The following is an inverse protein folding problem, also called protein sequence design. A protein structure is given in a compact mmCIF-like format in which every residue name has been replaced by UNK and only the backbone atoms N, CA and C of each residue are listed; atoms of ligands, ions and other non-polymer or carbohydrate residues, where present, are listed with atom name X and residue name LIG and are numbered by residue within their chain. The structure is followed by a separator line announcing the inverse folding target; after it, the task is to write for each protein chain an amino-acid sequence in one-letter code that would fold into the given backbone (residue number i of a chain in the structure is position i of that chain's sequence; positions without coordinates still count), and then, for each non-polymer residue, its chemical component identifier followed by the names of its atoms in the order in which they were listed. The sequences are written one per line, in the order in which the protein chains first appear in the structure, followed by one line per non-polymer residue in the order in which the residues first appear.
data_IF_294778404698
#
_entry.id   IF_294778404698
#
_cell.length_a   1.000
_cell.length_b   1.000
_cell.length_c   1.000
_cell.angle_alpha   90.00
_cell.angle_beta   90.00
_cell.angle_gamma   90.00
#
_symmetry.space_group_name_H-M   'P 1'
#
loop_
_entity.id
_entity.type
_entity.pdbx_description
1 polymer ?
#
# COMPACT_ATOMS: atom_id res chain seq x y z
N UNK A 1 27.95 26.89 21.34
CA UNK A 1 27.48 25.42 20.94
C UNK A 1 27.17 25.86 19.55
N UNK A 2 27.33 25.77 18.27
CA UNK A 2 27.33 25.80 17.07
C UNK A 2 25.57 25.18 17.21
N UNK A 3 24.75 25.36 16.94
CA UNK A 3 23.39 24.86 16.72
C UNK A 3 23.63 23.83 15.66
N UNK A 4 23.92 22.73 15.87
CA UNK A 4 23.57 21.60 14.80
C UNK A 4 22.04 20.97 15.25
N UNK A 5 21.60 21.72 13.98
CA UNK A 5 20.33 21.26 13.85
C UNK A 5 19.95 20.03 13.56
N UNK A 6 18.98 19.19 13.53
CA UNK A 6 18.52 17.66 12.97
C UNK A 6 17.50 17.66 11.90
N UNK A 7 17.87 17.15 10.55
CA UNK A 7 16.84 16.84 9.72
C UNK A 7 16.69 15.75 8.89
N UNK A 8 15.92 15.75 8.90
CA UNK A 8 15.21 14.80 7.89
C UNK A 8 15.28 14.89 6.20
N UNK A 9 15.52 13.95 5.34
CA UNK A 9 16.05 13.96 3.93
C UNK A 9 15.65 12.59 3.44
N UNK A 10 15.18 13.03 2.42
CA UNK A 10 14.55 11.66 1.18
C UNK A 10 15.80 11.43 0.73
N UNK A 11 16.26 9.84 0.26
CA UNK A 11 17.24 9.85 -0.74
C UNK A 11 16.77 9.28 -1.66
N UNK A 12 16.97 8.52 -2.85
CA UNK A 12 16.81 7.82 -3.92
C UNK A 12 17.60 7.89 -5.01
N UNK A 13 18.28 6.36 -4.86
CA UNK A 13 19.48 6.20 -6.17
C UNK A 13 19.12 5.99 -7.37
N UNK A 14 17.49 5.79 -7.93
CA UNK A 14 16.95 5.34 -9.00
C UNK A 14 18.04 4.72 -10.48
N UNK A 15 18.70 3.80 -9.47
CA UNK A 15 19.39 2.61 -10.39
C UNK A 15 19.36 1.45 -9.76
N UNK A 16 19.71 0.60 -10.55
CA UNK A 16 19.87 -0.78 -9.57
C UNK A 16 21.10 -0.81 -8.90
N UNK A 17 20.91 -0.64 -7.92
CA UNK A 17 22.57 -0.59 -6.59
C UNK A 17 22.35 -1.98 -6.14
N UNK A 18 21.30 -3.15 -5.79
CA UNK A 18 21.29 -4.04 -5.07
C UNK A 18 20.42 -5.35 -5.99
N UNK A 19 20.82 -6.65 -5.51
CA UNK A 19 20.41 -7.58 -6.13
C UNK A 19 20.62 -8.71 -5.24
N UNK A 20 19.39 -9.24 -5.30
CA UNK A 20 18.85 -11.08 -4.50
C UNK A 20 19.13 -11.95 -5.66
N UNK A 21 20.50 -12.60 -5.63
CA UNK A 21 20.67 -13.66 -6.46
C UNK A 21 20.10 -14.86 -5.56
N UNK A 22 19.38 -15.55 -7.08
CA UNK A 22 18.93 -16.77 -6.46
C UNK A 22 19.86 -17.83 -6.64
N UNK A 23 20.21 -18.88 -6.04
CA UNK A 23 21.35 -20.05 -6.18
C UNK A 23 20.76 -20.98 -7.33
N UNK A 24 21.85 -21.07 -8.34
CA UNK A 24 21.79 -21.86 -9.27
C UNK A 24 21.43 -23.11 -9.28
N UNK A 25 20.72 -23.34 -10.11
CA UNK A 25 19.53 -24.29 -10.18
C UNK A 25 20.37 -25.72 -10.38
N UNK A 26 21.76 -26.15 -10.78
CA UNK A 26 22.84 -26.96 -10.76
C UNK A 26 23.67 -27.60 -9.36
N UNK A 27 22.77 -26.44 -8.42
CA UNK A 27 23.32 -26.77 -7.19
C UNK A 27 22.35 -26.62 -6.40
N UNK A 28 20.92 -26.91 -6.49
CA UNK A 28 20.13 -27.04 -5.65
C UNK A 28 18.87 -27.93 -6.34
N UNK A 29 19.54 -29.58 -5.96
CA UNK A 29 19.20 -30.60 -6.79
C UNK A 29 17.52 -30.76 -6.31
N UNK A 30 16.73 -29.69 -5.49
CA UNK A 30 15.22 -29.71 -4.98
C UNK A 30 14.68 -28.42 -5.35
N UNK A 31 15.74 -27.51 -6.71
CA UNK A 31 14.63 -26.56 -7.08
C UNK A 31 12.99 -26.59 -7.39
N UNK A 32 12.45 -27.90 -7.80
CA UNK A 32 11.02 -27.84 -8.34
C UNK A 32 10.78 -28.15 -6.91
N UNK A 33 10.69 -28.71 -5.65
CA UNK A 33 9.72 -29.13 -4.72
C UNK A 33 9.38 -27.62 -4.00
N UNK A 34 8.65 -27.52 -3.71
CA UNK A 34 7.68 -26.68 -2.75
C UNK A 34 8.85 -26.10 -1.39
N UNK A 35 9.69 -25.61 -2.08
CA UNK A 35 10.51 -24.76 -0.84
C UNK A 35 10.83 -23.20 -0.83
N UNK A 36 9.97 -23.14 0.64
CA UNK A 36 10.34 -21.32 1.06
C UNK A 36 11.82 -21.06 1.23
N UNK A 37 11.60 -19.81 0.82
CA UNK A 37 13.66 -19.13 0.79
C UNK A 37 13.39 -18.69 3.05
N UNK A 38 14.73 -18.78 2.79
CA UNK A 38 14.71 -18.59 4.77
C UNK A 38 14.87 -16.71 4.55
N UNK A 39 13.73 -16.17 4.97
CA UNK A 39 14.52 -14.54 4.91
C UNK A 39 15.44 -13.70 6.00
N UNK A 40 16.15 -14.53 6.61
CA UNK A 40 17.15 -14.29 7.09
C UNK A 40 18.51 -14.64 6.47
N UNK A 41 18.69 -15.87 5.73
CA UNK A 41 19.96 -16.51 4.85
C UNK A 41 19.87 -16.17 3.71
N UNK A 42 18.72 -16.24 2.91
CA UNK A 42 18.57 -16.09 1.48
C UNK A 42 17.77 -15.27 0.89
N UNK A 43 17.16 -13.65 1.86
CA UNK A 43 16.98 -12.69 0.95
C UNK A 43 18.42 -11.71 1.33
N UNK A 44 19.34 -11.80 1.53
CA UNK A 44 20.67 -11.12 1.42
C UNK A 44 20.83 -10.07 0.21
N UNK A 45 21.33 -9.11 0.41
CA UNK A 45 21.32 -7.62 -0.68
C UNK A 45 22.51 -7.62 -1.03
N UNK A 46 23.14 -8.28 -2.19
CA UNK A 46 24.66 -8.10 -2.79
C UNK A 46 25.00 -6.65 -3.45
N UNK A 47 25.58 -5.76 -3.40
CA UNK A 47 25.74 -3.91 -3.22
C UNK A 47 26.85 -4.03 -4.31
N UNK A 48 28.29 -5.03 -3.88
CA UNK A 48 29.08 -4.53 -4.07
C UNK A 48 30.02 -5.50 -3.95
N UNK A 49 31.16 -6.01 -4.65
CA UNK A 49 31.94 -7.46 -5.23
C UNK A 49 33.03 -7.00 -3.66
N UNK A 50 33.15 -5.80 -2.84
CA UNK A 50 33.87 -6.17 -1.60
C UNK A 50 35.41 -5.83 -1.92
N UNK A 51 35.93 -5.72 -3.10
CA UNK A 51 37.12 -5.11 -3.43
C UNK A 51 37.63 -4.15 -3.35
N UNK A 52 37.79 -3.45 -2.03
CA UNK A 52 38.73 -1.58 -1.82
C UNK A 52 37.91 -1.22 -1.12
N UNK A 53 36.31 -1.04 -1.35
CA UNK A 53 35.44 -0.34 -0.31
C UNK A 53 35.68 -0.63 0.67
N UNK A 54 35.80 0.44 1.19
CA UNK A 54 35.73 0.83 2.92
C UNK A 54 34.64 1.39 3.30
N UNK A 55 33.77 1.73 2.55
CA UNK A 55 32.41 3.06 3.40
C UNK A 55 31.51 1.97 3.72
N UNK A 56 31.42 2.70 5.11
CA UNK A 56 30.00 2.36 5.89
C UNK A 56 28.66 2.19 5.21
N UNK A 57 27.82 1.79 5.69
CA UNK A 57 26.49 1.79 4.83
C UNK A 57 26.08 4.04 5.07
N UNK A 58 26.39 4.09 6.36
CA UNK A 58 26.37 5.28 6.63
C UNK A 58 27.43 6.21 5.53
N UNK A 59 28.54 6.17 5.68
CA UNK A 59 29.16 6.65 4.61
C UNK A 59 28.79 6.50 3.29
N UNK A 60 28.00 5.39 2.33
CA UNK A 60 27.09 5.66 0.87
C UNK A 60 25.87 6.31 1.50
N UNK A 61 25.28 6.54 2.14
CA UNK A 61 24.18 7.44 2.81
C UNK A 61 24.13 8.59 2.32
N UNK A 62 25.65 9.10 3.03
CA UNK A 62 26.18 10.48 3.07
C UNK A 62 26.34 11.28 2.01
N UNK A 63 27.02 10.39 0.66
CA UNK A 63 27.34 10.46 -0.20
C UNK A 63 26.24 10.85 -1.42
N UNK A 64 25.06 9.95 -1.25
CA UNK A 64 24.24 9.88 -2.05
C UNK A 64 23.20 11.04 -1.69
N UNK A 65 23.34 11.73 0.14
CA UNK A 65 22.83 12.62 0.66
C UNK A 65 23.23 14.16 -0.44
N UNK A 66 25.21 13.57 -0.29
CA UNK A 66 25.55 15.10 -1.27
C UNK A 66 25.64 15.32 -2.32
N UNK A 67 24.74 13.68 -3.09
CA UNK A 67 24.76 14.14 -4.53
C UNK A 67 22.98 14.85 -4.55
N UNK A 68 22.50 14.07 -4.14
CA UNK A 68 21.07 14.83 -4.30
C UNK A 68 20.41 16.34 -3.88
N UNK A 69 21.37 16.40 -2.47
CA UNK A 69 21.26 17.92 -2.25
C UNK A 69 22.20 18.37 -1.89
N UNK A 70 22.79 18.77 -2.58
CA UNK A 70 24.28 19.79 -2.28
C UNK A 70 23.96 21.29 -1.80
N UNK A 71 23.07 21.75 -1.44
CA UNK A 71 23.20 22.69 -0.92
C UNK A 71 22.17 22.22 0.33
N UNK A 72 22.50 21.25 1.13
CA UNK A 72 22.12 21.14 2.41
C UNK A 72 23.59 20.67 2.69
N UNK A 73 24.24 21.32 4.29
CA UNK A 73 25.26 20.86 4.59
C UNK A 73 25.24 19.62 5.77
N UNK A 74 25.57 18.47 5.37
CA UNK A 74 25.19 17.31 5.92
C UNK A 74 26.62 16.79 6.57
N UNK A 75 26.64 16.85 8.06
CA UNK A 75 27.95 16.46 8.77
C UNK A 75 27.88 14.93 9.05
N UNK A 76 27.09 14.23 9.02
CA UNK A 76 26.37 12.88 9.66
C UNK A 76 25.48 12.28 9.08
N UNK A 77 25.04 11.01 8.91
CA UNK A 77 23.96 10.67 8.77
C UNK A 77 24.20 9.78 10.39
N UNK A 78 23.25 10.20 10.66
CA UNK A 78 22.07 9.87 12.30
C UNK A 78 21.49 8.40 12.39
N UNK A 79 20.55 8.08 11.86
CA UNK A 79 19.71 7.15 11.25
C UNK A 79 19.39 7.34 10.28
N UNK A 80 18.58 5.90 9.83
CA UNK A 80 18.22 5.79 8.41
C UNK A 80 16.95 4.62 8.39
N UNK A 81 15.41 4.84 7.77
CA UNK A 81 14.40 3.84 7.42
C UNK A 81 15.23 3.90 5.38
N UNK A 82 15.06 2.82 5.07
CA UNK A 82 15.61 2.37 3.61
C UNK A 82 14.55 1.28 3.26
N UNK A 83 14.36 1.55 2.10
CA UNK A 83 13.50 0.68 1.05
C UNK A 83 13.96 -0.03 -0.15
N UNK A 84 14.31 -0.80 -0.13
CA UNK A 84 14.49 -1.51 -1.70
C UNK A 84 13.34 -1.46 -2.75
N UNK A 85 13.26 -1.59 -3.97
CA UNK A 85 12.50 -1.48 -4.91
C UNK A 85 12.79 -1.64 -6.46
N UNK A 86 12.15 -2.33 -6.80
CA UNK A 86 12.21 -2.40 -8.51
C UNK A 86 12.51 -1.16 -9.11
N UNK A 87 13.80 -1.20 -10.01
CA UNK A 87 14.03 0.13 -10.71
C UNK A 87 13.77 -0.20 -12.05
N UNK A 88 12.70 -1.46 -12.41
CA UNK A 88 11.90 -1.48 -13.93
C UNK A 88 10.77 -0.43 -13.83
N UNK A 89 10.22 0.28 -14.95
CA UNK A 89 9.64 1.12 -14.69
C UNK A 89 8.23 0.34 -15.09
N UNK A 90 6.92 1.13 -14.56
CA UNK A 90 5.21 0.34 -14.77
C UNK A 90 5.10 0.19 -15.90
N UNK A 91 4.65 -0.63 -16.78
CA UNK A 91 4.66 -0.64 -18.05
C UNK A 91 2.89 -1.34 -18.60
N UNK A 92 2.27 -0.68 -19.29
CA UNK A 92 1.03 -1.28 -20.14
C UNK A 92 1.52 -2.44 -20.44
N UNK A 93 0.73 -3.26 -20.65
CA UNK A 93 0.88 -4.74 -21.17
C UNK A 93 -0.45 -5.62 -21.79
N UNK A 94 -0.09 -6.43 -22.56
CA UNK A 94 -0.81 -7.42 -23.27
C UNK A 94 -0.98 -7.01 -24.57
N UNK A 95 -1.80 -7.66 -25.42
CA UNK A 95 -1.73 -7.42 -27.03
C UNK A 95 -2.37 -6.45 -27.35
N UNK A 96 -3.57 -5.64 -26.61
CA UNK A 96 -4.00 -4.58 -26.97
C UNK A 96 -4.18 -3.48 -25.18
N UNK A 97 -2.86 -3.69 -25.15
CA UNK A 97 -2.45 -2.67 -23.80
C UNK A 97 -3.67 -2.61 -22.52
N UNK A 98 -3.98 -3.78 -22.42
CA UNK A 98 -5.31 -4.08 -21.80
C UNK A 98 -4.65 -4.29 -19.83
N UNK A 99 -3.49 -4.19 -19.93
CA UNK A 99 -3.50 -4.75 -18.38
C UNK A 99 -2.16 -3.37 -18.14
N UNK A 100 -2.51 -2.97 -16.49
CA UNK A 100 -0.82 -2.76 -15.89
C UNK A 100 -0.08 -3.55 -14.87
N UNK A 101 1.03 -3.79 -15.14
CA UNK A 101 2.24 -4.23 -14.68
C UNK A 101 2.98 -2.95 -13.60
N UNK A 102 2.99 -3.13 -12.95
CA UNK A 102 3.79 -2.10 -11.73
C UNK A 102 3.99 -2.83 -10.55
N UNK A 103 5.06 -2.59 -10.14
CA UNK A 103 5.82 -2.66 -7.75
C UNK A 103 4.57 -1.80 -7.45
N UNK A 104 3.74 -2.02 -6.26
CA UNK A 104 3.32 -1.45 -5.46
C UNK A 104 2.04 -1.00 -6.05
N UNK A 105 1.17 -1.80 -6.84
CA UNK A 105 -0.40 -1.75 -7.20
C UNK A 105 -0.61 -1.74 -5.47
N UNK A 106 -0.75 -2.63 -5.04
CA UNK A 106 -1.43 -2.56 -3.44
C UNK A 106 -0.29 -2.06 -2.78
N UNK A 107 -1.05 -0.90 -2.31
CA UNK A 107 -2.04 0.20 -2.16
C UNK A 107 -1.73 1.07 -2.75
N UNK A 108 -0.98 1.56 -3.79
CA UNK A 108 -0.57 3.00 -4.34
C UNK A 108 -1.93 3.28 -5.20
N UNK A 109 -2.38 2.56 -5.87
CA UNK A 109 -3.17 2.63 -6.87
C UNK A 109 -4.31 3.54 -6.29
N UNK A 110 -4.80 3.03 -4.74
CA UNK A 110 -6.25 3.23 -4.50
C UNK A 110 -5.66 4.42 -3.92
N UNK A 111 -4.41 5.07 -3.41
CA UNK A 111 -3.78 6.32 -2.84
C UNK A 111 -4.29 7.41 -3.90
N UNK A 112 -3.37 6.91 -5.41
CA UNK A 112 -3.53 7.68 -6.36
C UNK A 112 -4.94 8.36 -6.60
N UNK A 113 -5.79 6.98 -7.35
CA UNK A 113 -7.65 6.97 -6.83
C UNK A 113 -8.02 8.04 -6.31
N UNK A 114 -7.86 8.04 -4.73
CA UNK A 114 -8.34 9.02 -3.69
C UNK A 114 -7.48 10.37 -4.24
N UNK A 115 -6.57 10.27 -4.09
CA UNK A 115 -5.74 11.59 -4.28
C UNK A 115 -6.27 12.50 -5.29
N UNK A 116 -6.30 11.47 -6.33
CA UNK A 116 -7.11 12.23 -7.81
C UNK A 116 -8.60 12.78 -7.69
N UNK A 117 -9.33 12.23 -6.67
CA UNK A 117 -10.97 12.45 -6.35
C UNK A 117 -11.18 13.89 -5.79
N UNK A 118 -10.26 13.88 -4.75
CA UNK A 118 -9.89 14.74 -4.01
C UNK A 118 -9.75 16.25 -4.55
N UNK A 119 -8.34 16.00 -5.49
CA UNK A 119 -7.96 17.09 -6.26
C UNK A 119 -9.57 17.46 -7.19
N UNK A 120 -9.86 16.66 -7.93
CA UNK A 120 -11.21 16.86 -8.94
C UNK A 120 -12.57 17.12 -8.35
N UNK A 121 -12.79 17.03 -7.01
CA UNK A 121 -14.01 17.34 -6.33
C UNK A 121 -14.17 18.41 -6.08
N UNK A 122 -15.50 18.89 -6.08
CA UNK A 122 -15.98 20.26 -6.35
C UNK A 122 -16.90 20.28 -5.35
N UNK A 123 -17.29 20.99 -4.69
CA UNK A 123 -18.94 21.45 -3.85
C UNK A 123 -18.38 21.88 -2.81
N UNK A 124 -19.02 22.04 -1.58
CA UNK A 124 -19.52 22.70 -0.08
C UNK A 124 -19.31 21.63 0.87
N UNK A 125 -19.40 19.90 0.55
CA UNK A 125 -19.29 18.91 1.26
C UNK A 125 -18.01 18.26 1.80
N UNK A 126 -17.64 18.37 3.50
CA UNK A 126 -16.45 18.72 3.71
C UNK A 126 -15.82 16.71 3.24
N UNK A 127 -14.88 16.53 2.54
CA UNK A 127 -14.06 15.15 2.23
C UNK A 127 -12.94 15.14 2.91
N UNK A 128 -12.35 14.38 4.04
CA UNK A 128 -11.03 13.78 4.08
C UNK A 128 -10.57 12.53 3.59
N UNK A 129 -9.37 12.66 2.87
CA UNK A 129 -8.62 11.32 2.41
C UNK A 129 -7.17 11.12 3.57
N UNK A 130 -7.41 9.82 3.89
CA UNK A 130 -6.32 9.59 4.70
C UNK A 130 -5.71 8.03 4.04
N UNK A 131 -4.24 8.52 4.02
CA UNK A 131 -3.66 7.24 3.92
C UNK A 131 -2.32 6.80 4.91
N UNK A 132 -2.93 5.46 5.20
CA UNK A 132 -2.74 5.36 6.58
C UNK A 132 -0.60 4.52 5.98
N UNK A 133 -0.40 4.21 7.11
CA UNK A 133 1.19 3.56 7.18
C UNK A 133 0.83 2.25 7.59
N UNK A 134 2.02 1.27 7.62
CA UNK A 134 1.81 0.29 8.39
C UNK A 134 0.92 -1.06 8.01
N UNK A 135 0.25 -0.87 7.28
CA UNK A 135 -1.13 -1.77 7.00
C UNK A 135 -1.14 -3.05 7.13
N UNK A 136 -0.05 -3.21 6.18
CA UNK A 136 0.59 -5.17 5.89
C UNK A 136 1.50 -5.17 6.91
N UNK A 137 1.62 -4.83 8.22
CA UNK A 137 2.56 -5.02 9.45
C UNK A 137 1.25 -5.03 10.48
N UNK A 138 -0.07 -4.71 10.72
CA UNK A 138 -1.33 -4.73 11.31
C UNK A 138 -1.89 -3.10 11.78
N UNK A 139 -1.37 -2.22 11.00
CA UNK A 139 -1.48 -0.89 11.44
C UNK A 139 -1.45 -0.43 12.58
N UNK A 140 -0.77 -1.02 13.69
CA UNK A 140 -0.67 -0.23 14.90
C UNK A 140 0.83 0.14 15.73
N UNK A 141 0.44 1.47 14.73
CA UNK A 141 1.84 2.64 15.23
C UNK A 141 0.82 3.96 14.76
N UNK A 142 2.30 5.00 14.86
CA UNK A 142 1.48 6.27 15.20
C UNK A 142 0.93 7.03 14.26
N UNK A 143 0.96 6.47 12.49
CA UNK A 143 1.08 6.47 11.40
C UNK A 143 0.14 5.60 10.81
N UNK A 144 -0.01 4.63 11.34
CA UNK A 144 -0.93 3.53 10.70
C UNK A 144 -2.36 3.87 11.10
N UNK A 145 -3.17 3.06 10.52
CA UNK A 145 -5.05 3.26 11.43
C UNK A 145 -5.47 2.79 12.43
N UNK A 146 -4.21 1.92 13.53
CA UNK A 146 -5.05 1.96 14.74
C UNK A 146 -4.51 3.21 15.54
N UNK A 147 -3.54 4.11 14.92
CA UNK A 147 -2.65 5.26 15.53
C UNK A 147 -3.87 6.26 16.03
N UNK A 148 -3.09 7.52 16.72
CA UNK A 148 -4.47 8.36 16.83
C UNK A 148 -4.53 9.74 15.66
N UNK A 149 -3.93 9.32 15.30
CA UNK A 149 -3.75 10.69 14.05
C UNK A 149 -5.07 11.06 13.44
N UNK A 150 -5.85 9.89 12.69
CA UNK A 150 -6.66 10.21 12.22
C UNK A 150 -7.97 11.18 12.99
N UNK A 151 -8.01 10.31 14.58
CA UNK A 151 -9.00 10.76 15.10
C UNK A 151 -8.77 12.25 15.71
N UNK A 152 -7.57 12.42 16.53
CA UNK A 152 -7.11 13.98 16.38
C UNK A 152 -7.22 14.60 15.27
N UNK A 153 -6.97 14.44 14.21
CA UNK A 153 -7.39 15.41 13.34
C UNK A 153 -8.71 15.20 12.95
N UNK A 154 -9.70 15.00 12.89
CA UNK A 154 -10.87 15.02 12.84
C UNK A 154 -11.43 15.76 14.19
N UNK A 155 -11.07 15.88 15.70
CA UNK A 155 -11.32 16.25 16.86
C UNK A 155 -11.19 17.70 16.73
N UNK A 156 -9.84 18.16 15.79
CA UNK A 156 -9.46 19.42 15.89
C UNK A 156 -10.06 20.07 14.63
N UNK A 157 -11.08 19.41 13.91
CA UNK A 157 -11.58 20.20 12.65
C UNK A 157 -12.94 20.00 13.17
N UNK A 158 -13.58 18.96 13.85
CA UNK A 158 -14.96 18.76 13.93
C UNK A 158 -15.36 19.32 15.72
N UNK A 159 -14.46 19.56 16.45
CA UNK A 159 -14.50 19.42 17.81
C UNK A 159 -14.92 18.07 18.76
N UNK A 160 -15.08 17.96 19.72
CA UNK A 160 -15.23 16.53 20.52
C UNK A 160 -16.28 16.18 21.01
N UNK A 161 -16.68 15.06 21.61
CA UNK A 161 -17.76 14.77 22.34
C UNK A 161 -18.98 14.38 21.48
N UNK A 162 -20.02 15.22 21.76
CA UNK A 162 -21.24 14.85 20.88
C UNK A 162 -21.16 14.96 19.63
N UNK A 163 -20.46 16.58 19.41
CA UNK A 163 -20.06 17.43 18.20
C UNK A 163 -19.71 16.03 17.11
N UNK A 164 -18.51 15.53 17.76
CA UNK A 164 -17.82 14.45 16.98
C UNK A 164 -18.67 12.99 16.21
N UNK A 165 -19.31 13.16 17.41
CA UNK A 165 -20.32 11.80 17.69
C UNK A 165 -21.58 12.02 16.55
N UNK A 166 -21.92 13.47 16.24
CA UNK A 166 -22.62 13.58 15.27
C UNK A 166 -22.36 13.95 14.19
N UNK A 167 -21.40 14.18 13.81
CA UNK A 167 -19.89 14.41 12.42
C UNK A 167 -19.91 12.79 12.17
N UNK A 168 -19.74 12.28 12.81
CA UNK A 168 -19.09 10.76 12.23
C UNK A 168 -20.48 10.15 12.12
N UNK A 169 -21.80 10.38 12.78
CA UNK A 169 -23.07 9.46 12.02
C UNK A 169 -23.50 9.99 10.51
N UNK A 170 -22.58 11.41 10.25
CA UNK A 170 -23.62 11.98 9.18
C UNK A 170 -22.75 11.63 8.26
N UNK A 171 -21.39 10.89 8.41
CA UNK A 171 -20.03 10.77 7.83
C UNK A 171 -20.58 9.03 7.02
N UNK A 172 -19.85 9.39 5.74
CA UNK A 172 -19.46 7.63 4.66
C UNK A 172 -17.84 7.85 4.92
N UNK A 173 -17.67 6.40 5.10
CA UNK A 173 -15.86 6.16 5.50
C UNK A 173 -16.30 5.01 3.83
N UNK A 174 -15.23 5.57 2.92
CA UNK A 174 -14.98 4.47 1.96
C UNK A 174 -13.40 3.90 2.40
N UNK A 175 -13.22 2.94 2.28
CA UNK A 175 -11.88 2.26 2.63
C UNK A 175 -11.76 1.48 1.34
N UNK A 176 -10.51 1.95 1.13
CA UNK A 176 -10.59 1.31 -0.75
C UNK A 176 -9.02 0.54 -0.79
N UNK A 177 -9.28 -0.45 -1.20
CA UNK A 177 -7.80 -1.29 -1.64
C UNK A 177 -8.46 -2.30 -2.16
N UNK A 178 -7.22 -2.89 -3.06
CA UNK A 178 -7.18 -3.98 -3.94
C UNK A 178 -7.82 -5.00 -3.73
N UNK A 179 -8.52 -5.70 -4.84
CA UNK A 179 -9.36 -6.66 -4.89
C UNK A 179 -8.56 -7.93 -5.47
N UNK A 180 -8.80 -9.16 -5.36
CA UNK A 180 -8.30 -10.41 -5.95
C UNK A 180 -9.38 -10.47 -7.29
N UNK A 181 -8.84 -10.50 -8.53
CA UNK A 181 -9.39 -10.92 -9.73
C UNK A 181 -9.13 -12.50 -9.51
N UNK A 182 -10.00 -13.14 -10.46
CA UNK A 182 -9.87 -14.23 -10.48
C UNK A 182 -8.72 -14.70 -11.48
N UNK A 183 -7.46 -15.28 -10.98
CA UNK A 183 -6.50 -16.07 -11.30
C UNK A 183 -7.10 -17.56 -12.70
N UNK A 184 -6.73 -16.77 -13.73
CA UNK A 184 -7.04 -18.35 -14.57
C UNK A 184 -6.23 -19.39 -14.68
N UNK A 185 -5.26 -19.39 -14.00
CA UNK A 185 -4.87 -20.89 -13.82
C UNK A 185 -4.96 -21.64 -11.98
N UNK A 186 -5.85 -20.75 -11.38
CA UNK A 186 -6.25 -20.84 -9.95
C UNK A 186 -7.73 -20.99 -9.92
N UNK A 187 -8.69 -20.89 -10.85
CA UNK A 187 -10.21 -20.48 -10.63
C UNK A 187 -10.73 -20.69 -9.03
N UNK A 188 -9.92 -22.02 -8.96
CA UNK A 188 -11.09 -22.82 -7.64
C UNK A 188 -10.30 -22.04 -6.72
N UNK A 189 -9.43 -20.90 -6.30
CA UNK A 189 -9.45 -20.43 -5.23
C UNK A 189 -10.71 -19.10 -5.06
N UNK A 190 -11.43 -18.96 -5.82
CA UNK A 190 -12.60 -18.06 -5.85
C UNK A 190 -13.88 -18.76 -5.70
N UNK A 191 -14.67 -18.31 -5.10
CA UNK A 191 -16.20 -18.30 -5.04
C UNK A 191 -16.42 -18.40 -5.98
N UNK A 192 -17.83 -19.72 -6.52
CA UNK A 192 -18.02 -19.56 -8.23
C UNK A 192 -19.47 -18.06 -8.43
N UNK A 193 -19.81 -17.90 -7.14
CA UNK A 193 -20.86 -16.65 -7.75
C UNK A 193 -19.89 -15.77 -7.57
N UNK A 194 -19.05 -15.35 -6.80
CA UNK A 194 -18.02 -14.12 -6.71
C UNK A 194 -17.07 -14.02 -7.02
N UNK A 195 -16.80 -13.71 -8.28
CA UNK A 195 -15.81 -13.84 -9.40
C UNK A 195 -15.49 -12.80 -10.00
N UNK A 196 -14.83 -11.79 -9.09
CA UNK A 196 -14.42 -10.60 -10.18
C UNK A 196 -13.27 -10.27 -11.42
N UNK A 197 -13.38 -9.84 -12.16
CA UNK A 197 -12.84 -10.01 -13.31
C UNK A 197 -12.03 -8.23 -13.73
N UNK A 198 -10.66 -8.49 -13.97
CA UNK A 198 -10.09 -7.09 -14.62
C UNK A 198 -11.12 -6.53 -15.43
N UNK A 199 -10.71 -5.43 -15.64
CA UNK A 199 -11.77 -4.31 -16.10
C UNK A 199 -13.33 -4.39 -16.33
N UNK A 200 -13.65 -4.96 -15.16
CA UNK A 200 -15.41 -5.22 -14.80
C UNK A 200 -15.75 -3.98 -13.61
N UNK A 201 -14.43 -3.05 -13.84
CA UNK A 201 -15.39 -2.27 -12.52
C UNK A 201 -14.72 -2.26 -11.13
N UNK A 202 -14.83 -1.12 -10.09
CA UNK A 202 -14.53 -1.79 -9.03
C UNK A 202 -15.20 -2.56 -8.15
N UNK A 203 -14.59 -3.27 -7.22
CA UNK A 203 -15.22 -4.72 -6.64
C UNK A 203 -15.34 -4.51 -5.19
N UNK A 204 -16.74 -4.36 -4.51
CA UNK A 204 -17.44 -4.27 -3.28
C UNK A 204 -17.10 -5.93 -2.30
N UNK A 205 -15.88 -5.55 -1.65
CA UNK A 205 -15.76 -6.80 -0.63
C UNK A 205 -16.47 -7.21 0.44
N UNK A 206 -17.10 -8.51 0.48
CA UNK A 206 -17.68 -8.53 1.43
C UNK A 206 -17.25 -9.78 3.03
N UNK A 207 -17.38 -9.79 3.73
CA UNK A 207 -16.96 -10.61 4.69
C UNK A 207 -17.87 -10.96 5.67
N UNK A 208 -18.37 -12.05 6.29
CA UNK A 208 -19.01 -12.07 7.68
C UNK A 208 -18.25 -12.24 8.71
N UNK A 209 -17.20 -12.28 8.72
CA UNK A 209 -16.43 -11.71 9.72
C UNK A 209 -15.46 -10.71 9.85
N UNK A 210 -16.74 -9.97 9.44
CA UNK A 210 -15.88 -7.84 9.40
C UNK A 210 -14.49 -8.04 8.90
N UNK A 211 -13.76 -8.83 8.41
CA UNK A 211 -12.82 -8.87 7.54
C UNK A 211 -12.95 -6.91 6.86
N UNK A 212 -13.84 -6.55 5.99
CA UNK A 212 -14.16 -5.65 5.40
C UNK A 212 -15.36 -5.07 6.33
N UNK A 213 -15.40 -3.88 6.62
CA UNK A 213 -16.87 -3.15 7.07
C UNK A 213 -17.86 -3.19 6.78
N UNK A 214 -17.90 -3.43 5.17
CA UNK A 214 -18.94 -3.46 4.15
C UNK A 214 -20.54 -4.05 4.87
N UNK A 215 -21.45 -3.47 4.51
CA UNK A 215 -22.69 -3.92 5.33
C UNK A 215 -23.74 -3.78 4.04
N UNK A 216 -25.25 -3.58 4.48
CA UNK A 216 -26.08 -3.96 3.57
C UNK A 216 -26.35 -2.39 2.80
N UNK A 217 -26.20 -1.52 3.67
CA UNK A 217 -26.30 0.11 3.44
C UNK A 217 -25.34 0.43 3.05
N UNK A 218 -24.10 0.44 3.43
CA UNK A 218 -22.90 1.03 3.08
C UNK A 218 -22.92 0.77 1.32
N UNK A 219 -22.97 -1.06 0.85
CA UNK A 219 -23.50 -1.70 -0.37
C UNK A 219 -24.27 -1.03 -1.08
N UNK A 220 -25.29 -0.85 -0.89
CA UNK A 220 -26.37 0.09 -1.59
C UNK A 220 -25.88 1.37 -1.58
N UNK A 221 -25.13 1.96 -1.07
CA UNK A 221 -24.66 3.31 -1.16
C UNK A 221 -24.01 3.18 -2.25
N UNK A 222 -23.45 2.70 -2.17
CA UNK A 222 -22.12 2.31 -3.15
C UNK A 222 -22.61 2.20 -4.52
N UNK A 223 -23.09 1.39 -4.64
CA UNK A 223 -23.94 0.98 -5.69
C UNK A 223 -25.25 1.47 -6.66
N UNK A 224 -25.51 2.33 -5.66
CA UNK A 224 -26.66 3.43 -6.11
C UNK A 224 -25.56 4.84 -6.82
N UNK A 225 -24.56 5.04 -6.13
CA UNK A 225 -23.76 6.21 -6.85
C UNK A 225 -22.78 5.51 -8.04
N UNK A 226 -22.73 4.18 -8.14
CA UNK A 226 -21.84 3.74 -9.39
C UNK A 226 -22.99 3.46 -10.71
N UNK A 227 -24.32 3.09 -10.18
CA UNK A 227 -25.60 3.30 -11.17
C UNK A 227 -25.89 4.24 -11.60
N UNK A 228 -25.87 5.94 -10.73
CA UNK A 228 -25.95 7.14 -11.55
C UNK A 228 -25.13 7.70 -12.45
N UNK A 229 -23.22 7.37 -11.91
CA UNK A 229 -22.59 6.96 -12.55
C UNK A 229 -22.25 6.25 -13.95
N UNK A 230 -22.93 5.44 -14.59
CA UNK A 230 -22.80 4.56 -14.97
C UNK A 230 -21.94 3.80 -15.11
N UNK A 231 -21.38 3.44 -14.23
CA UNK A 231 -19.84 2.58 -13.36
C UNK A 231 -20.22 0.97 -13.50
N UNK A 232 -19.77 0.12 -14.11
CA UNK A 232 -20.13 -1.19 -13.57
C UNK A 232 -19.25 -1.79 -12.20
N UNK A 233 -20.05 -2.27 -11.48
CA UNK A 233 -19.56 -2.92 -9.84
C UNK A 233 -19.70 -4.37 -9.93
N UNK A 234 -18.57 -4.55 -9.06
CA UNK A 234 -18.73 -6.14 -9.13
C UNK A 234 -18.49 -6.28 -7.09
N UNK A 235 -18.33 -7.82 -6.86
CA UNK A 235 -18.43 -8.31 -5.56
C UNK A 235 -17.79 -9.55 -5.77
N UNK A 236 -16.88 -9.56 -4.35
CA UNK A 236 -16.29 -10.59 -3.73
C UNK A 236 -16.84 -11.08 -2.21
N UNK A 237 -17.02 -12.25 -2.41
CA UNK A 237 -17.33 -13.04 -1.14
C UNK A 237 -16.07 -13.84 -1.13
N UNK A 238 -15.15 -14.03 -0.23
CA UNK A 238 -14.34 -15.08 0.22
C UNK A 238 -15.02 -16.97 0.07
N UNK A 239 -14.67 -17.57 -0.23
CA UNK A 239 -14.80 -19.01 -0.24
C UNK A 239 -14.84 -19.28 1.60
N UNK A 240 -15.67 -19.95 1.74
CA UNK A 240 -15.95 -20.13 3.33
C UNK A 240 -14.93 -20.85 4.23
N UNK A 241 -14.37 -22.04 3.32
CA UNK A 241 -12.82 -22.67 3.91
C UNK A 241 -11.50 -21.77 3.67
N UNK A 242 -12.08 -20.91 3.13
CA UNK A 242 -10.17 -20.03 3.05
C UNK A 242 -10.16 -18.84 3.88
N UNK A 243 -9.18 -18.88 4.64
CA UNK A 243 -8.74 -17.83 5.18
C UNK A 243 -8.78 -16.03 4.04
N UNK A 244 -9.23 -15.05 4.63
CA UNK A 244 -8.72 -13.81 4.28
C UNK A 244 -8.42 -12.49 5.12
N UNK A 245 -7.57 -12.11 4.63
CA UNK A 245 -6.74 -10.79 4.58
C UNK A 245 -7.58 -9.82 5.84
N UNK A 246 -7.37 -9.02 6.34
CA UNK A 246 -8.03 -7.43 7.13
C UNK A 246 -7.85 -6.82 6.29
N UNK A 247 -8.58 -5.16 5.82
CA UNK A 247 -7.84 -3.81 5.90
C UNK A 247 -8.22 -3.20 6.76
N UNK A 248 -7.78 -1.83 6.41
CA UNK A 248 -7.65 -0.70 8.03
C UNK A 248 -9.73 -0.38 7.43
N UNK A 249 -10.30 -0.77 7.04
CA UNK A 249 -11.88 -0.47 7.11
C UNK A 249 -12.84 -0.69 8.60
N UNK A 250 -12.32 -2.05 8.57
CA UNK A 250 -12.80 -2.53 10.33
C UNK A 250 -12.62 -1.84 11.35
N UNK A 251 -10.84 -1.32 11.05
CA UNK A 251 -10.12 -0.47 12.43
C UNK A 251 -10.99 1.00 12.01
N UNK A 252 -11.00 1.51 11.60
CA UNK A 252 -11.32 3.08 11.11
C UNK A 252 -13.36 3.31 11.18
N UNK A 253 -14.07 1.95 10.91
CA UNK A 253 -15.21 2.55 10.67
C UNK A 253 -15.64 3.01 12.09
N UNK A 254 -16.80 3.99 11.64
CA UNK A 254 -17.33 4.66 12.81
C UNK A 254 -17.75 3.70 13.30
#
# INVERSE_FOLDING_TARGET
MENKEIKSVLIDFRRPVATVPSLAIHLNRDVHKNRTNNPQKEVVLLVSSGDGDRRSFRQLLLEQIQHEHANIPVAEVLDYEISCYDVQPPAVIGLNDDFIAASRLDNLLSCYAACRSIIDASGDTPAVMVCNDHEEVGSLSASGAQGPFLRSTLERLCGTGETMDRAMDSSVLLSVDNAHAVHPNYEDKHDPQHRPCLNGGPVIKYNANQRYATNSETAALFRNLCQTLDIPVQQIAMRNDMACGSTIGPITAP
#
